data_IF_161018595121
#
_entry.id   IF_161018595121
#
_cell.length_a   1.000
_cell.length_b   1.000
_cell.length_c   1.000
_cell.angle_alpha   90.00
_cell.angle_beta   90.00
_cell.angle_gamma   90.00
#
_symmetry.space_group_name_H-M   'P 1'
#
loop_
_entity.id
_entity.type
_entity.pdbx_description
1 polymer ?
#
# COMPACT_ATOMS: atom_id res chain seq x y z
N UNK A 1 15.26 -6.55 -2.64
CA UNK A 1 14.45 -6.95 -3.96
C UNK A 1 14.18 -5.72 -4.22
N UNK A 2 14.08 -5.52 -5.49
CA UNK A 2 13.51 -4.07 -6.23
C UNK A 2 12.01 -4.19 -5.55
N UNK A 3 11.72 -3.88 -4.69
CA UNK A 3 10.13 -3.71 -4.92
C UNK A 3 9.43 -2.80 -5.99
N UNK A 4 8.93 -3.63 -6.88
CA UNK A 4 7.70 -3.01 -7.41
C UNK A 4 6.50 -1.94 -7.11
N UNK A 5 7.04 -0.34 -7.10
CA UNK A 5 5.90 0.47 -6.44
C UNK A 5 5.00 0.19 -7.46
N UNK A 6 3.29 -0.08 -6.78
CA UNK A 6 2.30 0.31 -7.71
C UNK A 6 2.38 1.77 -7.94
N UNK A 7 2.33 2.56 -9.13
CA UNK A 7 2.36 3.45 -9.36
C UNK A 7 0.61 4.21 -9.61
N UNK A 8 0.09 5.08 -8.93
CA UNK A 8 -1.09 6.00 -9.03
C UNK A 8 -1.43 7.11 -9.10
N UNK A 9 -1.26 7.31 -10.55
CA UNK A 9 -1.12 8.91 -10.77
C UNK A 9 -2.20 10.06 -9.48
N UNK A 10 -2.93 9.76 -9.05
CA UNK A 10 -4.01 9.89 -8.41
C UNK A 10 -3.65 9.67 -6.95
N UNK A 11 -2.71 9.14 -6.47
CA UNK A 11 -2.91 9.37 -5.15
C UNK A 11 -1.51 10.17 -4.44
N UNK A 12 -2.67 11.38 -4.23
CA UNK A 12 -1.97 11.97 -3.78
C UNK A 12 -2.64 13.06 -1.94
N UNK A 13 -1.59 13.19 -1.25
CA UNK A 13 -2.37 14.00 0.40
C UNK A 13 -1.46 15.07 0.40
N UNK A 14 -2.21 15.72 0.87
CA UNK A 14 -1.69 17.20 0.89
C UNK A 14 -0.11 17.51 0.07
N UNK A 15 -0.42 17.14 -1.82
CA UNK A 15 0.89 17.38 -2.48
C UNK A 15 1.78 16.28 -2.51
N UNK A 16 1.81 15.40 -0.92
CA UNK A 16 2.59 13.84 -1.44
C UNK A 16 2.05 13.08 -1.75
N UNK A 17 2.90 12.44 -3.08
CA UNK A 17 2.35 11.36 -3.94
C UNK A 17 2.82 10.29 -2.77
N UNK A 18 1.59 9.11 -2.65
CA UNK A 18 1.57 8.04 -1.74
C UNK A 18 1.90 6.76 -3.01
N UNK A 19 2.81 5.83 -2.81
CA UNK A 19 3.01 4.68 -3.08
C UNK A 19 2.37 3.71 -1.87
N UNK A 20 2.17 2.08 -2.69
CA UNK A 20 2.72 1.33 -1.39
C UNK A 20 3.21 0.26 -2.31
N UNK A 21 3.91 -0.19 -1.18
CA UNK A 21 4.62 -1.65 -1.71
C UNK A 21 4.09 -2.91 -0.39
N UNK A 22 4.34 -4.19 -0.88
CA UNK A 22 3.82 -5.34 -0.23
C UNK A 22 5.19 -6.17 0.42
N UNK A 23 5.46 -5.99 1.90
CA UNK A 23 6.39 -6.57 2.33
C UNK A 23 6.59 -8.45 1.75
N UNK A 24 7.70 -8.71 1.69
CA UNK A 24 8.05 -10.14 1.00
C UNK A 24 7.57 -11.46 1.48
N UNK A 25 7.35 -11.40 2.61
CA UNK A 25 6.24 -12.26 3.17
C UNK A 25 4.89 -12.18 2.44
N UNK A 26 4.37 -11.22 2.54
CA UNK A 26 2.86 -11.25 1.91
C UNK A 26 3.20 -10.88 0.42
N UNK A 27 4.33 -11.28 -0.70
CA UNK A 27 4.59 -11.27 -1.50
C UNK A 27 4.40 -12.64 -2.57
N UNK A 28 5.34 -13.29 -1.00
CA UNK A 28 5.50 -15.11 -1.02
C UNK A 28 3.91 -15.68 -1.19
N UNK A 29 3.08 -14.86 -0.31
CA UNK A 29 1.60 -15.19 -0.12
C UNK A 29 0.92 -15.44 -1.45
N UNK A 30 0.86 -13.96 -1.62
CA UNK A 30 0.14 -13.80 -2.91
C UNK A 30 0.73 -14.87 -4.21
N UNK A 31 2.31 -14.89 -4.25
CA UNK A 31 2.61 -15.82 -5.57
C UNK A 31 2.39 -17.01 -5.37
N UNK A 32 1.97 -17.39 -4.46
CA UNK A 32 1.49 -19.15 -3.76
C UNK A 32 0.27 -19.38 -4.34
N UNK A 33 -0.41 -18.17 -4.35
CA UNK A 33 -1.84 -18.38 -4.73
C UNK A 33 -2.03 -18.02 -6.08
N UNK A 34 -1.34 -17.31 -7.05
CA UNK A 34 -1.69 -17.02 -8.39
C UNK A 34 -1.00 -17.89 -9.09
N UNK A 35 -1.77 -18.42 -10.23
CA UNK A 35 -1.73 -19.40 -10.98
C UNK A 35 -0.27 -19.46 -11.72
N UNK A 36 -0.01 -17.85 -12.07
CA UNK A 36 1.43 -17.33 -12.86
C UNK A 36 2.69 -17.41 -11.78
N UNK A 37 3.58 -17.03 -12.19
CA UNK A 37 5.06 -16.83 -11.54
C UNK A 37 5.54 -15.65 -11.06
N UNK A 38 4.75 -14.71 -11.45
CA UNK A 38 4.31 -12.98 -11.52
C UNK A 38 2.79 -12.66 -10.77
N UNK A 39 2.47 -12.71 -9.80
CA UNK A 39 1.01 -12.58 -9.47
C UNK A 39 0.44 -11.06 -9.85
N UNK A 40 0.93 -10.26 -10.75
CA UNK A 40 0.53 -8.93 -10.79
C UNK A 40 0.61 -9.10 -12.57
N UNK A 41 0.78 -9.82 -13.12
CA UNK A 41 0.44 -10.68 -14.44
C UNK A 41 -0.97 -11.41 -14.83
N UNK A 42 -1.54 -11.70 -13.13
CA UNK A 42 -2.78 -12.90 -13.48
C UNK A 42 -3.56 -11.13 -13.36
N UNK A 43 -4.63 -10.79 -14.28
CA UNK A 43 -5.81 -9.61 -13.94
C UNK A 43 -6.26 -9.76 -13.00
N UNK A 44 -7.08 -10.79 -12.88
CA UNK A 44 -7.98 -11.34 -11.08
C UNK A 44 -6.95 -11.03 -9.89
N UNK A 45 -5.96 -11.39 -10.04
CA UNK A 45 -5.49 -11.02 -8.89
C UNK A 45 -4.35 -9.76 -8.98
N UNK A 46 -4.24 -8.66 -9.59
CA UNK A 46 -3.89 -7.19 -9.52
C UNK A 46 -4.92 -6.55 -9.53
N UNK A 47 -6.20 -7.05 -9.97
CA UNK A 47 -7.46 -6.17 -9.80
C UNK A 47 -7.66 -5.63 -8.60
N UNK A 48 -7.90 -7.56 -7.83
CA UNK A 48 -7.80 -7.99 -6.10
C UNK A 48 -6.99 -6.74 -5.34
N UNK A 49 -5.78 -6.35 -5.49
CA UNK A 49 -4.98 -5.71 -5.02
C UNK A 49 -5.63 -4.46 -5.76
N UNK A 50 -5.35 -4.03 -6.64
CA UNK A 50 -5.02 -2.54 -6.71
C UNK A 50 -6.59 -2.25 -5.99
N UNK A 51 -7.48 -3.04 -5.66
CA UNK A 51 -8.47 -2.27 -5.72
C UNK A 51 -8.58 -2.44 -3.64
N UNK A 52 -7.86 -3.21 -3.05
CA UNK A 52 -7.83 -3.18 -1.69
C UNK A 52 -6.49 -2.06 -1.55
N UNK A 53 -5.32 -1.59 -2.24
CA UNK A 53 -5.16 -0.60 -2.21
C UNK A 53 -5.77 0.83 -2.47
N UNK A 54 -6.48 0.85 -3.18
CA UNK A 54 -7.59 1.68 -3.37
C UNK A 54 -8.03 2.17 -2.01
N UNK A 55 -8.67 1.29 -1.20
CA UNK A 55 -9.53 1.15 0.09
C UNK A 55 -8.34 1.31 0.97
N UNK A 56 -6.97 1.13 1.46
CA UNK A 56 -6.00 2.29 1.97
C UNK A 56 -5.69 3.08 1.83
N UNK A 57 -5.42 3.26 0.42
CA UNK A 57 -5.30 5.03 0.11
C UNK A 57 -6.60 5.93 0.60
N UNK A 58 -7.83 5.68 0.57
CA UNK A 58 -9.23 6.24 1.11
C UNK A 58 -8.89 5.99 2.58
N UNK A 59 -8.43 5.71 3.08
CA UNK A 59 -8.25 5.15 4.51
C UNK A 59 -7.13 6.19 5.21
N UNK A 60 -5.97 6.25 4.45
CA UNK A 60 -4.77 7.18 5.12
C UNK A 60 -5.30 9.05 4.87
N UNK A 61 -6.48 8.89 3.07
CA UNK A 61 -6.73 10.34 3.38
C UNK A 61 -7.92 10.73 4.71
N UNK A 62 -8.44 9.82 5.02
CA UNK A 62 -9.40 9.93 6.03
C UNK A 62 -8.53 10.19 7.68
N UNK A 63 -7.78 9.07 7.58
CA UNK A 63 -6.66 9.29 8.91
C UNK A 63 -6.08 11.04 8.88
N UNK A 64 -5.69 11.56 7.44
CA UNK A 64 -5.16 12.51 7.30
C UNK A 64 -6.02 13.74 7.57
N UNK A 65 -7.20 13.80 7.19
CA UNK A 65 -8.58 14.41 7.38
C UNK A 65 -8.99 14.93 9.07
N UNK A 66 -8.96 13.57 9.61
CA UNK A 66 -8.95 13.96 11.07
C UNK A 66 -8.26 14.63 12.18
N UNK A 67 -6.60 13.97 11.74
CA UNK A 67 -6.07 14.25 12.78
C UNK A 67 -4.87 15.21 12.18
N UNK A 68 -5.08 15.59 10.91
CA UNK A 68 -3.84 16.53 10.09
C UNK A 68 -2.75 15.85 9.83
N UNK A 69 -1.88 14.32 10.48
CA UNK A 69 -1.13 13.57 10.49
C UNK A 69 -1.08 12.18 9.43
N UNK A 70 -0.03 12.13 8.39
CA UNK A 70 -0.07 10.90 8.09
C UNK A 70 0.11 9.54 8.84
N UNK A 71 -0.16 8.35 8.75
CA UNK A 71 -0.39 7.01 9.46
C UNK A 71 1.81 6.89 9.15
N UNK A 72 1.79 6.03 10.75
CA UNK A 72 3.54 5.68 11.03
C UNK A 72 3.29 4.30 11.01
N UNK A 73 4.76 4.29 11.05
CA UNK A 73 5.51 2.69 11.23
C UNK A 73 4.15 2.14 12.21
N UNK A 74 3.71 1.12 12.47
CA UNK A 74 3.08 0.43 13.52
C UNK A 74 1.22 0.71 13.68
N UNK A 75 1.15 1.65 12.62
CA UNK A 75 -0.37 1.83 12.62
C UNK A 75 -1.14 0.94 11.51
N UNK A 76 -2.45 0.86 11.56
CA UNK A 76 -2.98 -0.45 10.69
C UNK A 76 -3.80 1.01 9.81
N UNK A 77 -4.24 0.63 8.34
CA UNK A 77 -4.80 1.15 7.28
C UNK A 77 -5.69 0.73 6.90
N UNK A 78 -6.89 -0.30 8.09
CA UNK A 78 -8.18 -0.38 7.86
C UNK A 78 -8.66 -1.11 9.20
N UNK A 79 -9.21 -0.68 10.17
CA UNK A 79 -10.26 -1.27 11.18
C UNK A 79 -11.19 -2.44 10.78
N UNK A 80 -11.23 -2.85 9.63
CA UNK A 80 -12.25 -3.75 9.39
C UNK A 80 -11.37 -4.91 9.04
N UNK A 81 -12.22 -5.81 10.31
CA UNK A 81 -11.42 -7.41 10.60
C UNK A 81 -10.93 -8.26 9.75
N UNK A 82 -9.32 -8.77 9.62
CA UNK A 82 -9.09 -9.18 8.52
C UNK A 82 -8.72 -8.57 7.02
N UNK A 83 -8.78 -7.27 7.00
CA UNK A 83 -8.38 -6.29 6.18
C UNK A 83 -7.49 -5.84 5.67
N UNK A 84 -7.13 -4.95 7.00
CA UNK A 84 -6.02 -3.97 7.61
C UNK A 84 -4.61 -4.75 7.75
N UNK A 85 -3.94 -4.15 6.61
CA UNK A 85 -2.53 -4.17 6.43
C UNK A 85 -1.94 -3.23 7.60
N UNK A 86 -0.94 -4.04 8.46
CA UNK A 86 0.42 -2.73 8.99
C UNK A 86 1.12 -2.03 8.25
N UNK A 87 1.70 -1.15 8.28
CA UNK A 87 2.53 0.11 8.52
C UNK A 87 3.53 -1.08 8.07
N UNK A 88 4.37 -1.74 8.22
CA UNK A 88 5.70 -2.00 8.60
C UNK A 88 7.17 -1.28 8.03
N UNK A 89 6.66 -0.24 7.36
CA UNK A 89 7.97 0.70 6.85
C UNK A 89 7.37 1.69 5.92
N UNK A 90 7.53 2.92 6.35
CA UNK A 90 7.51 4.11 5.66
C UNK A 90 8.64 5.04 5.30
N UNK A 91 8.86 5.07 3.79
CA UNK A 91 10.24 5.82 3.15
C UNK A 91 9.38 7.27 2.83
N UNK A 92 9.84 8.39 2.66
CA UNK A 92 10.06 9.96 2.64
C UNK A 92 11.23 10.17 2.12
N UNK A 93 10.99 10.38 0.40
CA UNK A 93 11.51 10.58 -0.63
C UNK A 93 11.16 12.35 -0.98
N UNK A 94 12.09 13.15 0.12
CA UNK A 94 11.62 15.19 0.07
C UNK A 94 11.90 15.70 -1.51
N UNK A 95 12.57 14.86 -2.27
CA UNK A 95 13.13 15.33 -3.48
C UNK A 95 11.88 15.14 -4.37
N UNK A 96 11.20 13.67 -4.43
CA UNK A 96 10.13 13.81 -5.38
C UNK A 96 8.95 14.02 -4.89
N UNK A 97 8.89 14.39 -3.24
CA UNK A 97 7.40 14.80 -2.21
C UNK A 97 6.87 13.27 -2.38
N UNK A 98 7.40 11.92 -2.11
CA UNK A 98 7.20 10.87 -2.16
C UNK A 98 7.20 10.58 -0.62
N UNK A 99 5.99 9.62 -0.61
CA UNK A 99 5.65 8.41 0.66
C UNK A 99 5.28 6.98 0.05
N UNK A 100 6.45 6.26 0.75
CA UNK A 100 6.36 5.05 0.15
C UNK A 100 5.54 3.91 1.63
N UNK A 101 4.82 3.67 1.61
CA UNK A 101 4.02 2.88 2.49
C UNK A 101 4.18 0.77 2.35
N UNK A 102 4.98 0.55 3.33
CA UNK A 102 5.83 -0.92 2.54
C UNK A 102 4.61 -1.81 4.16
N UNK A 103 3.83 -2.60 3.20
CA UNK A 103 2.60 -2.98 4.01
C UNK A 103 2.74 -4.20 4.62
N UNK A 104 2.34 -5.11 5.68
CA UNK A 104 2.34 -6.25 6.19
C UNK A 104 1.65 -6.63 7.04
N UNK A 105 1.04 -7.81 6.68
CA UNK A 105 0.41 -8.33 7.37
C UNK A 105 0.31 -8.33 9.22
#
# INVERSE_FOLDING_TARGET
MLIDLIPQDDWLINGWKIYFSLHDKLQLLINRNAPGKNWYEDEAVNQYWLRRLGLWMISIHQYYDAFGVLPHVGDRLSDQPGTGLLVFEREVNGLSTAITYILSD
#
